data_IF_802648399924
#
_entry.id   IF_802648399924
#
_cell.length_a   1.000
_cell.length_b   1.000
_cell.length_c   1.000
_cell.angle_alpha   90.00
_cell.angle_beta   90.00
_cell.angle_gamma   90.00
#
_symmetry.space_group_name_H-M   'P 1'
#
loop_
_entity.id
_entity.type
_entity.pdbx_description
1 polymer ?
#
# COMPACT_ATOMS: atom_id res chain seq x y z
N UNK A 1 21.33 24.98 12.91
CA UNK A 1 20.73 23.94 12.24
C UNK A 1 21.06 22.73 12.44
N UNK A 2 20.05 22.02 13.02
CA UNK A 2 20.25 20.57 13.32
C UNK A 2 20.44 19.85 12.03
N UNK A 3 21.57 18.89 12.26
CA UNK A 3 21.72 17.62 11.34
C UNK A 3 20.59 17.30 10.89
N UNK A 4 19.38 17.00 11.35
CA UNK A 4 18.59 16.28 11.17
C UNK A 4 17.53 16.87 10.64
N UNK A 5 17.61 18.52 10.32
CA UNK A 5 17.06 18.96 9.08
C UNK A 5 17.55 18.85 7.09
N UNK A 6 18.19 17.87 7.45
CA UNK A 6 19.30 17.34 6.51
C UNK A 6 18.99 16.45 5.59
N UNK A 7 18.10 15.01 6.48
CA UNK A 7 17.56 14.37 5.95
C UNK A 7 16.94 14.19 5.16
N UNK A 8 16.93 13.35 4.04
CA UNK A 8 15.88 13.19 3.14
C UNK A 8 14.48 12.54 3.74
N UNK A 9 13.61 13.03 3.20
CA UNK A 9 12.22 12.22 4.00
C UNK A 9 12.15 10.81 3.32
N UNK A 10 12.32 10.27 4.36
CA UNK A 10 12.22 8.52 4.08
C UNK A 10 11.44 8.08 2.87
N UNK A 11 12.43 7.64 1.74
CA UNK A 11 11.78 7.43 0.58
C UNK A 11 10.72 6.59 0.53
N UNK A 12 9.55 6.69 0.38
CA UNK A 12 8.10 5.88 0.44
C UNK A 12 8.11 4.70 -0.43
N UNK A 13 8.94 4.34 -1.00
CA UNK A 13 9.50 2.84 -1.56
C UNK A 13 9.69 1.63 -0.85
N UNK A 14 9.86 2.02 0.45
CA UNK A 14 10.31 1.35 1.31
C UNK A 14 9.43 0.17 1.52
N UNK A 15 8.37 -0.09 1.87
CA UNK A 15 7.88 -1.66 2.44
C UNK A 15 7.35 -2.51 1.41
N UNK A 16 6.85 -2.02 0.00
CA UNK A 16 6.42 -2.76 -1.22
C UNK A 16 7.62 -3.13 -1.58
N UNK A 17 8.84 -2.66 -1.85
CA UNK A 17 9.98 -2.76 -2.75
C UNK A 17 10.92 -3.69 -2.02
N UNK A 18 10.84 -3.92 -0.57
CA UNK A 18 11.36 -4.63 0.07
C UNK A 18 10.69 -6.07 0.02
N UNK A 19 9.57 -5.92 0.47
CA UNK A 19 8.61 -7.28 0.04
C UNK A 19 8.74 -8.13 -1.00
N UNK A 20 8.65 -7.54 -2.61
CA UNK A 20 8.84 -8.09 -3.14
C UNK A 20 10.08 -8.55 -3.84
N UNK A 21 11.69 -7.86 -2.92
CA UNK A 21 12.64 -8.44 -3.25
C UNK A 21 13.21 -9.45 -1.96
N UNK A 22 12.98 -10.19 -1.21
CA UNK A 22 12.49 -11.20 -0.13
C UNK A 22 12.42 -12.42 -1.14
N UNK A 23 13.75 -12.86 -0.60
CA UNK A 23 13.62 -14.22 -1.15
C UNK A 23 12.66 -15.62 -0.61
N UNK A 24 11.91 -16.03 -1.48
CA UNK A 24 10.74 -16.66 -1.48
C UNK A 24 11.35 -18.39 -1.22
N UNK A 25 12.76 -18.55 -1.69
CA UNK A 25 13.01 -19.82 -1.41
C UNK A 25 13.43 -20.52 -0.19
N UNK A 26 13.45 -19.35 1.37
CA UNK A 26 13.71 -19.61 2.70
C UNK A 26 12.21 -20.23 3.23
N UNK A 27 11.30 -19.73 2.72
CA UNK A 27 9.83 -20.03 3.02
C UNK A 27 9.06 -21.29 2.93
N UNK A 28 8.98 -22.01 4.14
CA UNK A 28 7.89 -23.09 3.44
C UNK A 28 6.80 -23.14 2.83
N UNK A 29 6.01 -24.19 2.58
CA UNK A 29 4.91 -23.90 1.41
C UNK A 29 3.35 -23.55 2.64
N UNK A 30 3.55 -24.10 4.05
CA UNK A 30 2.56 -23.32 4.91
C UNK A 30 3.01 -21.37 5.22
N UNK A 31 4.33 -21.06 5.15
CA UNK A 31 4.65 -19.67 5.01
C UNK A 31 3.96 -18.84 3.89
N UNK A 32 4.19 -19.89 2.48
CA UNK A 32 4.23 -19.07 1.17
C UNK A 32 2.04 -18.92 1.48
N UNK A 33 1.67 -19.87 1.77
CA UNK A 33 0.22 -19.70 1.98
C UNK A 33 -0.24 -19.04 3.17
N UNK A 34 -0.02 -18.78 3.54
CA UNK A 34 0.50 -17.92 4.75
C UNK A 34 0.58 -16.16 4.45
N UNK A 35 1.25 -15.80 3.58
CA UNK A 35 1.96 -15.19 2.87
C UNK A 35 0.77 -14.43 1.88
N UNK A 36 0.35 -15.41 1.16
CA UNK A 36 -0.53 -15.41 -0.13
C UNK A 36 -1.85 -14.35 0.57
N UNK A 37 -2.33 -15.48 1.76
CA UNK A 37 -3.33 -15.08 2.31
C UNK A 37 -3.47 -13.40 2.90
N UNK A 38 -2.83 -12.96 3.42
CA UNK A 38 -2.11 -11.74 4.25
C UNK A 38 -2.49 -10.57 2.93
N UNK A 39 -1.38 -10.96 1.72
CA UNK A 39 -1.40 -10.11 0.67
C UNK A 39 -3.10 -9.84 -0.04
N UNK A 40 -3.85 -11.16 -0.12
CA UNK A 40 -4.99 -11.01 -1.01
C UNK A 40 -5.78 -10.06 -0.05
N UNK A 41 -5.92 -10.29 1.26
CA UNK A 41 -6.39 -9.63 2.42
C UNK A 41 -6.24 -7.86 2.36
N UNK A 42 -4.57 -7.34 2.23
CA UNK A 42 -4.67 -6.35 2.14
C UNK A 42 -4.72 -5.48 0.37
N UNK A 43 -5.03 -6.01 -0.19
CA UNK A 43 -5.51 -5.84 -1.83
C UNK A 43 -6.98 -5.58 -1.78
N UNK A 44 -7.53 -6.59 -1.15
CA UNK A 44 -9.27 -6.35 -0.67
C UNK A 44 -9.18 -4.96 0.05
N UNK A 45 -8.12 -4.38 0.79
CA UNK A 45 -8.53 -3.64 1.97
C UNK A 45 -8.35 -2.28 0.84
N UNK A 46 -7.42 -2.28 0.45
CA UNK A 46 -6.83 -1.09 -0.87
C UNK A 46 -7.74 -1.01 -1.77
N UNK A 47 -8.33 -2.02 -2.39
CA UNK A 47 -9.38 -1.58 -3.81
C UNK A 47 -10.79 -1.09 -2.91
N UNK A 48 -11.24 -1.53 -1.86
CA UNK A 48 -12.23 -0.82 -0.84
C UNK A 48 -12.04 0.69 -0.55
N UNK A 49 -10.70 0.92 -0.17
CA UNK A 49 -10.23 2.54 0.21
C UNK A 49 -11.08 3.17 -1.16
N UNK A 50 -9.69 2.79 -2.40
CA UNK A 50 -9.93 2.97 -3.78
C UNK A 50 -11.50 3.53 -3.94
N UNK A 51 -12.70 2.21 -3.80
CA UNK A 51 -13.54 2.57 -3.71
C UNK A 51 -14.63 3.86 -3.57
N UNK A 52 -14.39 3.78 -1.95
CA UNK A 52 -14.72 4.52 -1.33
C UNK A 52 -14.46 6.15 -1.72
N UNK A 53 -12.89 6.54 -2.12
CA UNK A 53 -12.44 7.82 -2.34
C UNK A 53 -12.79 7.85 -3.83
N UNK A 54 -13.04 6.70 -4.93
CA UNK A 54 -13.75 7.46 -6.00
C UNK A 54 -15.17 7.76 -5.79
N UNK A 55 -15.98 7.43 -4.97
CA UNK A 55 -17.25 7.80 -4.85
C UNK A 55 -17.32 9.25 -3.95
N UNK A 56 -16.63 9.23 -3.33
CA UNK A 56 -16.43 10.88 -2.74
C UNK A 56 -16.06 11.27 -3.81
N UNK A 57 -15.11 11.41 -4.48
CA UNK A 57 -14.49 12.36 -5.49
C UNK A 57 -15.66 12.70 -7.01
N UNK A 58 -16.78 11.55 -6.87
CA UNK A 58 -18.07 11.61 -8.11
C UNK A 58 -18.84 12.11 -7.11
N UNK A 59 -19.37 11.99 -5.97
CA UNK A 59 -20.27 12.64 -5.60
C UNK A 59 -19.92 14.33 -5.40
N UNK A 60 -18.62 14.83 -5.23
CA UNK A 60 -18.45 15.72 -5.30
C UNK A 60 -18.18 16.84 -6.68
N UNK A 61 -17.98 15.55 -7.71
CA UNK A 61 -17.58 16.57 -8.90
C UNK A 61 -19.36 16.52 -9.32
N UNK A 62 -20.14 16.03 -8.78
CA UNK A 62 -21.64 15.66 -9.11
C UNK A 62 -22.25 17.28 -8.40
N UNK A 63 -21.83 17.81 -6.78
CA UNK A 63 -21.71 18.72 -6.43
C UNK A 63 -21.21 20.31 -6.70
N UNK A 64 -20.23 20.14 -7.64
CA UNK A 64 -19.54 21.15 -8.32
C UNK A 64 -19.78 21.61 -9.81
N UNK A 65 -20.20 20.74 -10.55
CA UNK A 65 -20.92 21.24 -11.52
C UNK A 65 -22.27 21.60 -11.91
N UNK A 66 -22.41 22.54 -11.06
CA UNK A 66 -23.58 23.29 -11.48
C UNK A 66 -22.35 24.99 -11.70
#
# INVERSE_FOLDING_TARGET
MDMDDLMPPPRKDGALAQLLAEDLDRLSLTELDARIAALEGEVARTRAKRAGATAFRSAADSLFKR
#
